data_IF_888829095594
#
_entry.id   IF_888829095594
#
_cell.length_a   1.000
_cell.length_b   1.000
_cell.length_c   1.000
_cell.angle_alpha   90.00
_cell.angle_beta   90.00
_cell.angle_gamma   90.00
#
_symmetry.space_group_name_H-M   'P 1'
#
loop_
_entity.id
_entity.type
_entity.pdbx_description
1 polymer ?
#
# COMPACT_ATOMS: atom_id res chain seq x y z
N UNK A 1 -20.61 2.25 2.48
CA UNK A 1 -20.14 3.22 3.07
C UNK A 1 -19.85 4.93 2.44
N UNK A 2 -19.88 5.66 2.57
CA UNK A 2 -19.33 6.95 1.83
C UNK A 2 -17.71 7.80 1.83
N UNK A 3 -17.28 7.81 0.77
CA UNK A 3 -15.67 8.28 0.80
C UNK A 3 -15.36 9.15 1.89
N UNK A 4 -13.93 9.20 2.00
CA UNK A 4 -13.67 9.94 3.50
C UNK A 4 -13.56 11.20 2.73
N UNK A 5 -14.64 12.48 3.38
CA UNK A 5 -15.46 13.76 2.89
C UNK A 5 -16.11 14.06 2.62
N UNK A 6 -17.14 12.25 2.54
CA UNK A 6 -18.57 12.19 1.97
C UNK A 6 -19.96 13.04 2.98
N UNK A 7 -19.08 13.34 4.21
CA UNK A 7 -19.68 13.78 5.25
C UNK A 7 -20.33 14.65 5.77
N UNK A 8 -21.41 15.24 5.87
CA UNK A 8 -21.77 16.79 5.76
C UNK A 8 -21.60 17.46 7.51
N UNK A 9 -19.93 18.19 6.84
CA UNK A 9 -20.34 18.70 8.62
C UNK A 9 -19.67 19.59 8.40
N UNK A 10 -21.05 20.57 7.36
CA UNK A 10 -21.43 22.02 7.74
C UNK A 10 -20.70 23.37 7.75
N UNK A 11 -19.28 22.83 6.39
CA UNK A 11 -18.28 24.04 6.92
C UNK A 11 -18.08 23.91 5.24
N UNK A 12 -17.19 25.02 4.76
CA UNK A 12 -17.04 25.53 3.23
C UNK A 12 -16.29 23.57 2.88
N UNK A 13 -16.58 23.34 1.91
CA UNK A 13 -15.89 22.31 0.98
C UNK A 13 -14.28 22.51 1.19
N UNK A 14 -13.56 21.89 1.23
CA UNK A 14 -12.40 21.65 1.20
C UNK A 14 -11.72 22.21 0.02
N UNK A 15 -10.45 23.60 -0.06
CA UNK A 15 -9.64 23.76 -1.32
C UNK A 15 -9.99 22.95 -2.23
N UNK A 16 -10.41 22.58 -3.57
CA UNK A 16 -9.98 21.44 -4.89
C UNK A 16 -8.46 20.54 -4.59
N UNK A 17 -7.65 21.57 -4.70
CA UNK A 17 -6.29 21.17 -3.82
C UNK A 17 -6.25 20.35 -2.61
N UNK A 18 -7.01 20.69 -1.62
CA UNK A 18 -7.03 19.58 -0.48
C UNK A 18 -7.54 18.43 -0.65
N UNK A 19 -8.70 18.81 -1.33
CA UNK A 19 -9.66 17.73 -2.13
C UNK A 19 -8.97 16.65 -3.15
N UNK A 20 -8.26 16.94 -3.53
CA UNK A 20 -7.35 16.46 -4.73
C UNK A 20 -6.54 15.12 -4.10
N UNK A 21 -5.38 16.06 -2.93
CA UNK A 21 -4.68 15.30 -2.23
C UNK A 21 -5.37 14.48 -1.18
N UNK A 22 -6.31 14.60 -0.95
CA UNK A 22 -7.16 13.14 0.06
C UNK A 22 -7.52 12.34 -0.74
N UNK A 23 -8.09 12.62 -2.18
CA UNK A 23 -8.43 11.51 -2.94
C UNK A 23 -7.15 10.71 -3.17
N UNK A 24 -5.86 11.55 -3.69
CA UNK A 24 -5.21 10.64 -3.89
C UNK A 24 -4.52 9.73 -2.85
N UNK A 25 -4.37 9.83 -1.38
CA UNK A 25 -4.04 9.38 -0.17
C UNK A 25 -5.58 8.38 -0.30
N UNK A 26 -6.32 8.48 -0.03
CA UNK A 26 -7.32 7.75 -0.13
C UNK A 26 -7.19 6.48 -1.52
N UNK A 27 -6.70 6.61 -2.58
CA UNK A 27 -7.00 6.04 -3.75
C UNK A 27 -5.49 5.07 -3.56
N UNK A 28 -4.46 5.32 -2.46
CA UNK A 28 -3.62 4.47 -2.00
C UNK A 28 -3.86 3.34 -0.97
N UNK A 29 -4.18 4.29 0.15
CA UNK A 29 -4.46 3.38 1.19
C UNK A 29 -5.88 2.56 0.86
N UNK A 30 -6.67 2.78 0.10
CA UNK A 30 -7.71 2.07 -0.48
C UNK A 30 -6.94 0.26 -0.70
N UNK A 31 -6.00 0.06 -1.06
CA UNK A 31 -5.92 -1.08 -1.51
C UNK A 31 -5.05 -1.91 -0.10
N UNK A 32 -4.98 -1.53 1.14
CA UNK A 32 -4.56 -2.03 2.10
C UNK A 32 -5.83 -2.06 2.65
N UNK A 33 -7.09 -1.72 2.40
CA UNK A 33 -8.33 -1.60 2.39
C UNK A 33 -8.90 -2.52 2.16
N UNK A 34 -8.70 -3.59 1.04
CA UNK A 34 -8.96 -4.08 -0.27
C UNK A 34 -8.25 -5.32 0.34
N UNK A 35 -7.32 -5.44 0.82
CA UNK A 35 -6.26 -6.42 1.57
C UNK A 35 -7.27 -7.15 2.84
N UNK A 36 -7.68 -6.39 3.42
CA UNK A 36 -8.34 -6.54 5.00
C UNK A 36 -9.97 -6.48 4.42
N UNK A 37 -10.25 -5.83 3.62
CA UNK A 37 -11.86 -6.56 3.09
C UNK A 37 -12.05 -7.99 2.64
N UNK A 38 -10.79 -8.18 1.67
CA UNK A 38 -10.96 -9.94 0.83
C UNK A 38 -10.55 -10.62 2.09
N UNK A 39 -10.10 -10.52 2.93
CA UNK A 39 -9.71 -11.69 3.98
C UNK A 39 -10.80 -11.73 4.96
N UNK A 40 -11.26 -10.39 5.37
CA UNK A 40 -12.46 -10.47 6.55
C UNK A 40 -13.53 -10.98 5.61
N UNK A 41 -14.17 -10.68 4.09
CA UNK A 41 -15.45 -10.91 3.52
C UNK A 41 -15.18 -12.67 3.57
N UNK A 42 -13.63 -12.93 3.03
CA UNK A 42 -13.58 -14.36 2.73
C UNK A 42 -14.17 -15.28 3.86
N UNK A 43 -13.17 -15.17 4.97
CA UNK A 43 -13.93 -16.40 6.55
C UNK A 43 -15.46 -15.59 7.01
N UNK A 44 -15.85 -15.23 6.72
CA UNK A 44 -16.96 -14.41 7.74
C UNK A 44 -18.14 -14.30 6.77
N UNK A 45 -18.37 -14.02 5.21
CA UNK A 45 -18.89 -13.94 4.34
C UNK A 45 -20.31 -12.81 4.83
N UNK A 46 -19.64 -11.41 5.70
CA UNK A 46 -19.94 -10.23 5.56
C UNK A 46 -19.90 -9.33 5.10
N UNK A 47 -19.72 -8.70 3.68
CA UNK A 47 -19.44 -7.84 3.01
C UNK A 47 -19.58 -6.54 4.06
N UNK A 48 -20.84 -6.35 4.94
CA UNK A 48 -20.66 -5.65 5.48
C UNK A 48 -19.84 -4.98 6.38
N UNK A 49 -19.12 -5.84 7.35
CA UNK A 49 -18.39 -6.04 8.39
C UNK A 49 -16.77 -5.79 7.64
N UNK A 50 -16.46 -6.53 6.05
CA UNK A 50 -15.92 -6.13 5.50
C UNK A 50 -15.27 -4.95 5.14
N UNK A 51 -16.18 -3.69 4.80
CA UNK A 51 -15.86 -3.09 4.01
C UNK A 51 -16.40 -2.15 5.34
N UNK A 52 -16.95 -2.21 6.54
CA UNK A 52 -16.36 -1.15 7.69
C UNK A 52 -14.97 -1.33 7.98
N UNK A 53 -14.82 -2.74 8.29
CA UNK A 53 -13.05 -2.74 8.60
C UNK A 53 -11.72 -2.29 7.35
N UNK A 54 -12.03 -2.31 6.42
CA UNK A 54 -11.49 -2.06 5.32
C UNK A 54 -11.28 -0.48 5.06
N UNK A 55 -12.40 0.50 5.29
CA UNK A 55 -12.34 1.67 5.56
C UNK A 55 -11.04 2.21 6.52
N UNK A 56 -11.23 1.63 7.56
CA UNK A 56 -10.37 1.89 8.86
C UNK A 56 -8.96 2.43 8.48
N UNK A 57 -7.89 1.42 7.48
CA UNK A 57 -6.80 1.47 7.25
C UNK A 57 -6.70 2.66 5.93
N UNK A 58 -7.70 2.38 5.23
CA UNK A 58 -7.81 3.56 4.48
C UNK A 58 -7.90 5.27 4.63
N UNK A 59 -8.73 5.30 5.64
CA UNK A 59 -9.31 6.61 6.61
C UNK A 59 -7.56 6.71 6.82
N UNK A 60 -7.35 6.17 8.06
CA UNK A 60 -6.06 6.55 8.75
C UNK A 60 -4.87 6.52 8.11
N UNK A 61 -4.61 5.88 6.80
CA UNK A 61 -3.23 6.12 5.36
C UNK A 61 -3.92 7.42 5.33
N UNK A 62 -5.41 8.26 4.82
CA UNK A 62 -5.12 9.50 4.47
C UNK A 62 -5.38 10.44 5.86
N UNK A 63 -5.46 10.71 7.19
CA UNK A 63 -4.84 10.90 7.70
C UNK A 63 -3.52 10.61 8.66
N UNK A 64 -2.62 10.21 8.21
CA UNK A 64 -1.22 9.81 8.59
C UNK A 64 -0.38 10.74 7.05
N UNK A 65 -1.05 10.92 6.09
CA UNK A 65 0.09 11.37 5.20
C UNK A 65 -0.83 13.05 5.01
N UNK A 66 -1.66 13.07 5.65
CA UNK A 66 -1.63 14.44 5.76
C UNK A 66 -0.96 15.57 6.84
N UNK A 67 -1.10 14.80 8.07
CA UNK A 67 -0.23 14.88 9.54
C UNK A 67 1.25 15.03 8.77
N UNK A 68 1.46 14.42 8.23
CA UNK A 68 2.89 13.93 7.65
C UNK A 68 3.77 14.83 6.93
N UNK A 69 3.12 15.66 6.00
CA UNK A 69 2.76 16.56 4.79
C UNK A 69 2.83 18.02 5.73
N UNK A 70 2.02 18.27 6.76
CA UNK A 70 1.95 18.94 7.78
C UNK A 70 3.39 19.09 8.59
N UNK A 71 4.29 18.24 8.83
CA UNK A 71 5.68 18.24 9.34
C UNK A 71 6.37 18.36 8.31
N UNK A 72 6.79 17.51 7.12
CA UNK A 72 8.00 17.58 6.80
C UNK A 72 8.22 18.86 5.59
N UNK A 73 6.50 18.85 4.42
CA UNK A 73 6.67 19.82 3.37
C UNK A 73 6.30 21.29 4.15
N UNK A 74 5.73 21.65 5.21
CA UNK A 74 5.41 22.53 5.63
C UNK A 74 6.14 24.12 5.24
N UNK A 75 7.06 24.12 5.29
CA UNK A 75 8.52 24.55 5.12
C UNK A 75 8.24 25.48 3.86
N UNK A 76 7.57 24.48 2.83
CA UNK A 76 8.34 24.71 1.19
C UNK A 76 6.58 25.44 1.05
N UNK A 77 5.52 25.59 1.39
CA UNK A 77 4.19 26.20 1.66
C UNK A 77 4.06 27.86 1.21
N UNK A 78 3.85 28.57 -0.03
CA UNK A 78 3.60 29.59 0.15
C UNK A 78 2.67 30.55 1.27
N UNK A 79 1.13 29.83 1.86
CA UNK A 79 0.92 30.50 2.73
C UNK A 79 0.61 29.34 3.73
N UNK A 80 2.14 29.23 4.14
CA UNK A 80 2.41 27.73 5.30
C UNK A 80 1.18 27.52 6.17
N UNK A 81 0.54 28.81 7.32
CA UNK A 81 -0.42 28.89 7.85
C UNK A 81 -1.95 28.00 7.47
N UNK A 82 -2.10 28.95 6.77
CA UNK A 82 -3.88 28.15 6.08
C UNK A 82 -3.17 27.11 6.02
N UNK A 83 -2.60 26.62 5.25
CA UNK A 83 -2.08 25.10 4.60
C UNK A 83 -1.85 23.97 5.77
N UNK A 84 -1.02 24.53 6.77
CA UNK A 84 -0.92 23.17 7.97
C UNK A 84 -2.24 23.42 8.86
N UNK A 85 -3.05 24.50 8.81
CA UNK A 85 -4.59 24.36 9.70
C UNK A 85 -5.33 23.44 8.60
N UNK A 86 -5.09 23.23 6.97
CA UNK A 86 -6.21 22.58 6.24
C UNK A 86 -5.65 21.40 6.19
N UNK A 87 -4.24 21.02 6.22
CA UNK A 87 -4.06 19.67 6.39
C UNK A 87 -4.21 18.84 7.86
N UNK A 88 -3.98 19.38 9.01
CA UNK A 88 -4.33 19.01 9.86
C UNK A 88 -5.57 18.70 10.92
N UNK A 89 -6.59 19.61 10.34
CA UNK A 89 -7.85 19.99 11.03
C UNK A 89 -8.71 18.77 9.80
N UNK A 90 -8.02 18.99 8.61
CA UNK A 90 -8.64 17.63 7.67
C UNK A 90 -8.35 16.33 8.43
N UNK A 91 -6.99 15.81 8.33
CA UNK A 91 -6.88 14.59 9.20
C UNK A 91 -7.17 14.37 10.08
N UNK A 92 -7.58 15.20 11.11
CA UNK A 92 -8.21 15.15 12.19
C UNK A 92 -10.00 14.53 11.85
N UNK A 93 -10.44 15.04 11.15
CA UNK A 93 -11.83 15.37 10.44
C UNK A 93 -12.00 14.03 10.10
N UNK A 94 -10.95 13.40 9.31
CA UNK A 94 -10.67 11.77 8.55
C UNK A 94 -10.94 11.03 9.88
N UNK A 95 -10.08 10.88 10.64
CA UNK A 95 -9.67 10.12 11.81
C UNK A 95 -10.79 10.14 12.77
N UNK A 96 -11.87 11.16 13.02
CA UNK A 96 -13.22 11.45 13.60
C UNK A 96 -13.84 10.40 13.16
N UNK A 97 -13.97 10.11 11.19
CA UNK A 97 -14.58 8.88 10.94
C UNK A 97 -14.38 7.63 10.89
N UNK A 98 -13.02 7.38 11.49
CA UNK A 98 -12.31 5.91 11.70
C UNK A 98 -12.13 6.05 13.23
N UNK A 99 -12.93 6.92 14.01
CA UNK A 99 -13.37 7.08 15.48
C UNK A 99 -14.75 6.50 15.60
N UNK A 100 -15.89 7.00 14.66
CA UNK A 100 -16.77 6.85 14.41
C UNK A 100 -17.84 5.43 14.00
N UNK A 101 -17.21 5.03 12.76
CA UNK A 101 -16.71 3.42 12.41
C UNK A 101 -16.31 2.75 13.66
N UNK A 102 -15.26 2.91 13.95
CA UNK A 102 -14.86 1.94 15.08
C UNK A 102 -16.03 1.74 16.59
N UNK A 103 -16.83 2.86 16.90
CA UNK A 103 -17.85 3.44 17.77
C UNK A 103 -19.07 2.12 17.33
N UNK A 104 -19.56 2.63 16.01
CA UNK A 104 -19.97 1.90 15.56
C UNK A 104 -20.14 0.28 15.45
N UNK A 105 -19.15 -0.60 15.23
CA UNK A 105 -18.94 -2.02 15.06
C UNK A 105 -19.62 -2.61 16.18
N UNK A 106 -19.97 -3.99 15.91
CA UNK A 106 -20.22 -5.03 17.48
C UNK A 106 -19.54 -5.00 18.39
N UNK A 107 -20.32 -5.19 19.62
CA UNK A 107 -19.33 -5.21 20.75
C UNK A 107 -18.60 -6.37 20.81
N UNK A 108 -18.59 -7.27 19.86
CA UNK A 108 -17.72 -8.78 19.97
C UNK A 108 -16.76 -8.65 18.89
N UNK A 109 -16.59 -7.36 17.88
CA UNK A 109 -15.39 -7.03 17.60
C UNK A 109 -14.28 -6.58 18.28
N UNK A 110 -13.40 -7.01 18.61
CA UNK A 110 -12.38 -6.74 19.25
C UNK A 110 -11.32 -5.90 18.61
N UNK A 111 -11.26 -4.05 18.86
CA UNK A 111 -10.28 -2.99 18.27
C UNK A 111 -9.37 -2.62 19.11
N UNK A 112 -8.88 -3.45 20.56
CA UNK A 112 -8.14 -3.44 21.37
C UNK A 112 -6.60 -3.65 20.96
N UNK A 113 -5.97 -4.54 19.97
CA UNK A 113 -5.08 -4.70 19.36
C UNK A 113 -5.07 -3.92 17.70
N UNK A 114 -6.00 -3.39 17.07
CA UNK A 114 -5.95 -2.34 16.23
C UNK A 114 -5.61 -1.00 16.72
N UNK A 115 -6.29 -0.48 18.15
CA UNK A 115 -6.05 0.81 18.23
C UNK A 115 -4.48 1.19 19.06
N UNK A 116 -3.53 -0.16 20.00
CA UNK A 116 -2.34 -0.14 19.82
C UNK A 116 -1.47 -0.02 18.32
N UNK A 117 -1.77 -0.93 17.14
CA UNK A 117 -1.04 -0.72 16.09
C UNK A 117 -1.21 1.39 15.82
N UNK A 118 -2.36 1.44 15.76
CA UNK A 118 -2.56 3.07 15.34
C UNK A 118 -1.51 4.11 16.66
N UNK A 119 -1.05 3.49 17.78
CA UNK A 119 -0.63 4.01 18.81
C UNK A 119 1.00 4.11 18.15
N UNK A 120 1.39 3.10 17.89
CA UNK A 120 2.60 2.34 17.59
C UNK A 120 2.83 3.37 16.42
N UNK A 121 1.97 3.58 15.35
CA UNK A 121 2.24 4.63 14.08
C UNK A 121 2.82 5.81 14.49
N UNK A 122 1.73 6.55 15.31
CA UNK A 122 2.17 7.82 15.70
C UNK A 122 3.29 7.79 16.85
N UNK A 123 4.06 7.05 17.29
CA UNK A 123 4.78 6.76 18.34
C UNK A 123 6.24 6.39 17.18
N UNK A 124 5.95 6.16 16.09
CA UNK A 124 7.07 5.51 15.47
C UNK A 124 7.48 7.05 14.34
N UNK A 125 6.12 7.86 14.14
CA UNK A 125 6.69 9.24 13.44
C UNK A 125 7.65 10.03 14.41
N UNK A 126 7.18 10.13 16.02
CA UNK A 126 7.92 10.66 16.73
C UNK A 126 9.40 10.66 17.64
N UNK A 127 9.53 9.06 16.82
CA UNK A 127 10.54 8.65 17.36
C UNK A 127 11.70 8.67 16.30
N UNK A 128 11.18 8.95 14.90
CA UNK A 128 12.38 9.48 13.90
C UNK A 128 13.50 10.49 14.41
N UNK A 129 13.06 11.59 14.37
CA UNK A 129 13.35 12.83 15.50
C UNK A 129 14.64 12.43 16.10
N UNK A 130 14.90 11.33 16.86
CA UNK A 130 16.36 10.90 17.52
C UNK A 130 16.88 9.95 17.50
N UNK A 131 16.72 9.82 16.06
CA UNK A 131 17.65 9.17 15.44
C UNK A 131 18.93 9.99 14.50
N UNK A 132 20.08 10.38 14.61
CA UNK A 132 20.66 10.90 13.86
C UNK A 132 21.39 10.35 12.92
N UNK A 133 20.78 10.63 11.36
CA UNK A 133 21.12 10.59 9.62
C UNK A 133 22.29 9.84 9.87
N UNK A 134 23.45 11.22 10.74
CA UNK A 134 25.12 11.44 10.37
C UNK A 134 25.44 9.90 11.04
N UNK A 135 24.78 9.12 12.12
CA UNK A 135 25.28 8.04 12.89
C UNK A 135 24.65 6.68 12.57
N UNK A 136 22.94 6.83 11.97
CA UNK A 136 22.31 5.80 11.59
C UNK A 136 22.72 4.39 11.32
N UNK A 137 22.99 3.72 12.36
CA UNK A 137 23.14 2.05 11.14
C UNK A 137 22.39 1.87 10.32
N UNK A 138 22.38 0.77 9.69
CA UNK A 138 21.54 0.11 8.71
C UNK A 138 20.71 -0.76 9.63
N UNK A 139 20.71 -1.19 10.98
CA UNK A 139 20.34 -1.65 11.86
C UNK A 139 18.95 -0.34 12.17
N UNK A 140 19.44 0.47 12.89
CA UNK A 140 18.82 1.72 13.12
C UNK A 140 17.89 2.01 11.93
N UNK A 141 18.12 2.19 11.04
CA UNK A 141 17.23 2.48 9.81
C UNK A 141 16.33 1.69 9.68
N UNK A 142 16.76 0.03 9.46
CA UNK A 142 15.68 -1.01 9.54
C UNK A 142 14.50 -0.77 10.58
N UNK A 143 14.92 -0.39 11.92
CA UNK A 143 14.46 -0.20 12.85
C UNK A 143 13.44 0.43 12.80
N UNK A 144 13.56 1.69 11.94
CA UNK A 144 12.60 2.83 11.21
C UNK A 144 12.26 2.37 10.35
N UNK A 145 12.36 1.71 9.42
CA UNK A 145 10.95 1.13 8.78
C UNK A 145 10.21 0.15 9.17
N UNK A 146 10.47 -0.91 10.24
CA UNK A 146 9.82 -1.66 11.30
C UNK A 146 8.70 -0.80 12.01
N UNK A 147 8.88 0.08 12.80
CA UNK A 147 8.47 1.09 13.39
C UNK A 147 7.30 2.26 12.92
N UNK A 148 7.39 2.23 11.69
CA UNK A 148 6.70 3.49 10.48
C UNK A 148 6.17 2.73 9.29
N UNK A 149 6.81 2.09 8.53
CA UNK A 149 6.43 1.17 7.47
C UNK A 149 5.82 -0.27 8.14
N UNK A 150 6.15 -1.08 8.35
CA UNK A 150 5.71 -2.39 8.89
C UNK A 150 4.28 -2.73 10.13
N UNK A 151 4.41 -1.45 10.60
CA UNK A 151 3.14 -1.31 11.84
C UNK A 151 1.98 -1.71 10.70
N UNK A 152 1.86 -1.01 9.50
CA UNK A 152 0.47 -1.28 8.46
C UNK A 152 0.68 -2.09 8.40
N UNK A 153 1.40 -3.56 7.83
CA UNK A 153 0.90 -4.82 7.97
C UNK A 153 0.27 -5.48 9.45
N UNK A 154 0.77 -5.00 10.24
CA UNK A 154 0.39 -5.26 12.01
C UNK A 154 -1.18 -5.15 12.12
N UNK A 155 -1.29 -3.41 11.14
CA UNK A 155 -2.72 -2.91 11.83
C UNK A 155 -3.89 -3.51 10.72
N UNK A 156 -3.23 -3.96 9.51
CA UNK A 156 -4.18 -4.90 8.68
C UNK A 156 -4.65 -6.12 9.28
N UNK A 157 -3.48 -6.82 9.61
CA UNK A 157 -3.51 -8.44 10.23
C UNK A 157 -4.60 -8.10 11.64
N UNK A 158 -4.40 -7.11 12.32
CA UNK A 158 -5.26 -7.33 13.54
C UNK A 158 -6.22 -6.20 12.98
N UNK A 159 -6.67 -6.37 11.94
CA UNK A 159 -8.62 -5.74 11.37
C UNK A 159 -9.37 -7.29 10.92
N UNK A 160 -8.32 -8.06 10.46
CA UNK A 160 -8.51 -9.13 9.95
C UNK A 160 -8.99 -10.04 11.21
N UNK A 161 -7.68 -10.15 11.77
CA UNK A 161 -8.27 -11.02 13.28
C UNK A 161 -9.95 -10.22 14.42
N UNK A 162 -9.50 -9.46 14.12
CA UNK A 162 -11.04 -8.49 14.76
C UNK A 162 -12.19 -8.91 14.02
N UNK A 163 -12.34 -9.31 12.82
CA UNK A 163 -13.09 -10.13 12.12
C UNK A 163 -13.51 -11.79 12.71
N UNK A 164 -12.44 -11.96 13.08
CA UNK A 164 -12.19 -13.58 13.45
C UNK A 164 -12.21 -14.30 12.68
N UNK A 165 -12.60 -15.98 13.03
CA UNK A 165 -12.52 -16.82 11.77
C UNK A 165 -10.97 -17.71 11.80
N UNK A 166 -10.10 -16.88 11.60
CA UNK A 166 -8.66 -17.28 11.23
C UNK A 166 -8.35 -17.41 12.47
N UNK A 167 -7.34 -18.89 12.68
CA UNK A 167 -6.66 -19.48 13.18
C UNK A 167 -5.75 -18.66 13.99
N UNK A 168 -4.68 -18.67 15.27
CA UNK A 168 -3.20 -18.36 15.59
C UNK A 168 -2.48 -18.07 14.51
N UNK A 169 -2.24 -19.39 13.67
CA UNK A 169 -1.08 -20.20 13.07
C UNK A 169 -1.45 -19.11 11.55
N UNK A 170 -2.94 -18.86 11.03
CA UNK A 170 -2.75 -18.09 9.63
C UNK A 170 -2.66 -17.03 10.18
N UNK A 171 -2.85 -16.10 11.31
CA UNK A 171 -2.71 -14.88 11.44
C UNK A 171 -1.25 -14.33 11.74
N UNK A 172 -0.67 -15.50 11.96
CA UNK A 172 1.05 -15.38 11.82
C UNK A 172 1.27 -15.34 10.69
N UNK A 173 0.91 -16.37 9.67
CA UNK A 173 1.77 -16.18 8.56
C UNK A 173 1.33 -15.06 7.64
N UNK A 174 -0.34 -14.44 8.25
CA UNK A 174 -0.66 -13.58 7.46
C UNK A 174 0.16 -12.18 7.70
N UNK A 175 0.49 -11.78 9.59
CA UNK A 175 1.28 -10.74 9.99
C UNK A 175 2.55 -10.90 9.33
N UNK A 176 3.57 -12.24 9.18
CA UNK A 176 4.70 -12.40 8.49
C UNK A 176 4.30 -11.72 6.73
N UNK A 177 3.35 -12.40 5.94
CA UNK A 177 3.46 -11.45 5.01
C UNK A 177 3.09 -9.87 4.80
N UNK A 178 2.03 -9.52 5.89
CA UNK A 178 1.84 -8.29 5.76
C UNK A 178 3.15 -7.66 6.21
N UNK A 179 4.07 -8.08 7.51
CA UNK A 179 5.09 -6.89 7.78
C UNK A 179 6.16 -7.45 6.57
N UNK A 180 6.57 -8.15 6.19
CA UNK A 180 7.57 -8.08 4.35
C UNK A 180 7.14 -7.41 3.61
N UNK A 181 5.89 -7.42 3.22
CA UNK A 181 4.95 -6.89 2.06
C UNK A 181 5.22 -5.15 2.48
N UNK A 182 5.29 -4.83 3.61
CA UNK A 182 5.23 -3.21 4.08
C UNK A 182 6.91 -2.83 4.35
N UNK A 183 7.32 -3.68 4.53
CA UNK A 183 9.01 -3.50 4.92
C UNK A 183 9.90 -3.39 3.22
N UNK A 184 9.60 -3.95 2.27
CA UNK A 184 9.53 -3.73 0.54
C UNK A 184 9.17 -2.65 0.38
N UNK A 185 8.09 -2.17 0.16
CA UNK A 185 7.37 -0.92 0.02
C UNK A 185 7.88 0.36 0.57
N UNK A 186 8.08 0.15 2.29
CA UNK A 186 9.07 1.34 2.48
C UNK A 186 10.59 1.56 2.46
N UNK A 187 11.09 0.38 1.72
CA UNK A 187 12.30 0.91 1.15
C UNK A 187 12.39 1.27 -0.05
N UNK A 188 11.53 0.76 -0.49
CA UNK A 188 11.42 1.33 -2.46
C UNK A 188 11.08 2.99 -1.98
N UNK A 189 10.00 3.12 -1.06
CA UNK A 189 9.58 4.70 -0.50
C UNK A 189 11.22 5.64 -0.38
N UNK A 190 12.28 5.08 0.56
CA UNK A 190 13.05 5.49 1.18
C UNK A 190 13.78 5.86 -0.22
N UNK A 191 13.68 5.08 -1.41
CA UNK A 191 14.91 5.30 -2.09
C UNK A 191 14.67 6.44 -3.17
N UNK A 192 12.92 6.05 -3.37
CA UNK A 192 12.13 7.59 -4.52
C UNK A 192 12.89 8.69 -3.52
N UNK A 193 12.22 9.03 -2.11
CA UNK A 193 12.26 9.89 -1.46
C UNK A 193 13.49 10.39 -1.14
N UNK A 194 15.07 9.50 -1.43
CA UNK A 194 16.10 9.79 -1.17
C UNK A 194 16.47 11.76 -1.21
N UNK A 195 16.21 12.25 -2.26
CA UNK A 195 16.21 13.54 -2.49
C UNK A 195 15.77 14.66 -1.43
N UNK A 196 14.30 14.40 -0.72
CA UNK A 196 13.60 15.37 0.27
C UNK A 196 14.43 14.37 1.64
N UNK A 197 14.75 12.87 1.90
CA UNK A 197 15.32 12.57 3.02
C UNK A 197 16.51 13.30 3.47
N UNK A 198 17.54 13.61 2.17
CA UNK A 198 18.88 14.29 2.80
C UNK A 198 18.29 15.33 3.10
N UNK A 199 17.48 16.63 2.56
CA UNK A 199 16.97 17.43 3.07
C UNK A 199 16.71 17.96 4.33
N UNK A 200 15.53 16.74 5.11
CA UNK A 200 14.73 16.63 5.88
C UNK A 200 15.87 15.95 7.17
N UNK A 201 16.95 15.29 6.74
CA UNK A 201 17.41 14.79 7.53
C UNK A 201 17.21 13.25 8.01
N UNK A 202 16.69 12.29 6.98
CA UNK A 202 15.49 11.33 7.92
C UNK A 202 16.71 10.23 7.65
N UNK A 203 17.15 9.56 8.80
CA UNK A 203 18.18 7.96 8.65
C UNK A 203 17.42 6.56 8.29
N UNK A 204 17.28 7.16 6.73
CA UNK A 204 16.78 5.85 5.85
C UNK A 204 18.01 5.23 5.64
N UNK A 205 17.20 3.79 4.92
CA UNK A 205 17.59 2.49 4.57
C UNK A 205 18.55 2.68 3.69
N UNK A 206 18.60 3.81 2.67
CA UNK A 206 19.89 4.35 0.83
C UNK A 206 20.61 4.93 1.68
N UNK A 207 20.48 5.91 2.76
CA UNK A 207 21.46 6.52 3.33
C UNK A 207 22.73 5.86 4.32
N UNK A 208 21.58 4.55 4.93
CA UNK A 208 22.68 4.26 5.87
C UNK A 208 23.75 2.92 5.01
N UNK A 209 22.99 2.50 4.18
CA UNK A 209 24.28 1.73 2.84
C UNK A 209 25.12 2.53 2.12
N UNK A 210 24.98 3.66 2.21
CA UNK A 210 25.94 4.45 1.29
C UNK A 210 27.43 5.14 2.36
N UNK A 211 28.25 4.64 1.89
CA UNK A 211 29.42 4.54 2.61
C UNK A 211 30.06 6.19 2.94
N UNK A 212 28.96 7.07 3.40
CA UNK A 212 29.79 8.46 2.93
C UNK A 212 28.38 9.51 3.56
N UNK A 213 28.63 10.88 3.98
CA UNK A 213 27.80 11.55 3.92
C UNK A 213 26.73 12.58 3.11
N UNK A 214 25.92 11.70 2.73
CA UNK A 214 25.37 12.46 1.61
C UNK A 214 24.54 14.08 1.60
N UNK A 215 24.81 14.27 3.13
CA UNK A 215 24.26 15.73 3.28
C UNK A 215 25.26 16.59 3.12
N UNK A 216 26.72 16.14 3.16
CA UNK A 216 27.51 16.81 2.80
C UNK A 216 28.56 17.35 1.43
N UNK A 217 27.18 16.93 0.53
CA UNK A 217 27.80 17.64 -0.67
C UNK A 217 26.72 18.48 -1.10
N UNK A 218 27.37 19.29 -1.83
CA UNK A 218 27.02 21.00 -2.64
C UNK A 218 25.69 20.91 -2.94
N UNK A 219 24.68 19.81 -2.87
CA UNK A 219 23.21 19.67 -3.91
C UNK A 219 22.86 18.40 -4.11
N UNK A 220 22.05 18.67 -3.59
CA UNK A 220 20.84 17.04 -3.54
C UNK A 220 21.11 16.30 -4.90
N UNK A 221 21.27 16.82 -5.70
CA UNK A 221 21.60 16.03 -7.23
C UNK A 221 22.60 15.84 -7.22
N UNK A 222 24.01 16.32 -6.35
CA UNK A 222 25.18 15.67 -6.36
C UNK A 222 25.23 14.56 -5.68
N UNK A 223 24.31 14.79 -4.42
CA UNK A 223 24.14 13.63 -3.12
C UNK A 223 23.65 12.64 -4.04
N UNK A 224 22.81 12.76 -4.95
CA UNK A 224 21.66 11.85 -5.57
C UNK A 224 22.98 10.92 -6.50
N UNK A 225 23.66 11.97 -7.52
CA UNK A 225 24.56 11.28 -8.49
C UNK A 225 25.50 9.97 -7.76
N UNK A 226 25.91 10.67 -6.83
CA UNK A 226 26.96 9.94 -5.86
C UNK A 226 26.63 8.55 -5.16
N UNK A 227 25.26 8.48 -5.03
CA UNK A 227 24.50 7.64 -4.32
C UNK A 227 24.29 6.75 -5.35
N UNK A 228 24.02 6.92 -6.67
CA UNK A 228 23.48 6.19 -7.56
C UNK A 228 25.00 5.42 -8.07
N UNK A 229 26.05 6.46 -8.50
CA UNK A 229 27.43 6.05 -8.60
C UNK A 229 28.50 4.65 -7.88
N UNK A 230 27.66 4.90 -6.30
CA UNK A 230 28.41 3.73 -5.48
C UNK A 230 28.16 2.28 -5.80
N UNK A 231 28.60 1.55 -4.26
CA UNK A 231 28.09 0.36 -4.49
C UNK A 231 26.68 0.13 -3.54
N UNK A 232 26.03 0.89 -2.93
CA UNK A 232 24.82 0.93 -2.74
C UNK A 232 23.31 0.75 -2.65
N UNK A 233 23.32 0.90 -4.53
CA UNK A 233 21.82 0.60 -5.54
C UNK A 233 22.53 -1.24 -5.16
N UNK A 234 23.46 -1.93 -5.49
CA UNK A 234 23.39 -2.82 -5.66
C UNK A 234 23.49 -3.89 -4.33
N UNK A 235 23.49 -2.99 -2.70
CA UNK A 235 23.21 -3.26 -1.43
C UNK A 235 21.92 -3.90 -0.97
N UNK A 236 21.63 -2.50 -2.05
CA UNK A 236 19.79 -2.46 -1.47
C UNK A 236 19.52 -3.42 -2.85
N UNK A 237 19.14 -3.72 -4.09
CA UNK A 237 19.45 -5.18 -4.50
C UNK A 237 19.29 -6.46 -3.84
N UNK A 238 20.34 -6.66 -2.72
CA UNK A 238 21.12 -7.83 -2.28
C UNK A 238 19.76 -7.88 -0.93
N UNK A 239 20.11 -6.74 -0.19
CA UNK A 239 18.90 -6.52 0.66
C UNK A 239 17.05 -6.73 0.41
N UNK A 240 16.80 -6.10 -0.76
CA UNK A 240 15.34 -6.74 -0.95
C UNK A 240 15.36 -7.72 -1.58
N UNK A 241 16.17 -8.66 -2.02
CA UNK A 241 16.18 -10.28 -2.90
C UNK A 241 15.59 -11.17 -1.46
N UNK A 242 16.43 -10.43 -0.78
CA UNK A 242 16.38 -11.31 0.86
C UNK A 242 14.56 -11.24 1.50
N UNK A 243 14.26 -9.86 1.23
CA UNK A 243 13.11 -9.66 1.76
C UNK A 243 12.13 -10.19 0.76
N UNK A 244 12.02 -10.03 -0.31
CA UNK A 244 11.22 -10.52 -1.81
C UNK A 244 10.56 -12.19 -1.46
N UNK A 245 11.65 -12.51 -1.01
CA UNK A 245 11.98 -14.47 -0.77
C UNK A 245 11.47 -14.56 0.48
N UNK A 246 11.67 -14.06 1.31
CA UNK A 246 10.96 -14.25 2.68
C UNK A 246 9.38 -13.83 2.73
N UNK A 247 8.85 -12.64 1.83
CA UNK A 247 7.54 -12.35 1.41
C UNK A 247 7.20 -13.13 0.61
N UNK A 248 7.60 -13.69 -0.41
CA UNK A 248 7.16 -15.21 -1.10
C UNK A 248 6.89 -15.91 -0.64
N UNK A 249 7.76 -16.57 0.35
CA UNK A 249 7.78 -18.16 1.29
C UNK A 249 6.28 -17.60 2.39
N UNK A 250 6.34 -16.56 3.11
CA UNK A 250 4.60 -15.89 3.86
C UNK A 250 3.71 -16.58 2.91
N UNK A 251 3.29 -16.01 1.69
CA UNK A 251 2.83 -15.79 1.19
C UNK A 251 2.18 -17.32 0.58
N UNK A 252 2.87 -18.21 0.70
CA UNK A 252 2.92 -19.34 0.32
C UNK A 252 2.10 -20.24 1.50
N UNK A 253 2.92 -19.95 2.27
CA UNK A 253 2.91 -20.56 4.08
C UNK A 253 1.30 -19.93 3.99
N UNK A 254 0.80 -18.71 3.60
CA UNK A 254 -0.20 -18.41 4.10
C UNK A 254 -1.83 -19.31 3.12
N UNK A 255 -0.97 -19.16 1.90
CA UNK A 255 -1.83 -20.18 1.15
C UNK A 255 -2.17 -21.05 1.04
N UNK A 256 -1.27 -21.75 1.58
CA UNK A 256 -1.49 -23.78 2.30
C UNK A 256 -2.29 -23.35 3.38
N UNK A 257 -2.69 -22.56 3.48
CA UNK A 257 -3.48 -22.53 5.54
C UNK A 257 -4.46 -22.32 4.95
N UNK A 258 -5.34 -21.72 3.50
CA UNK A 258 -6.55 -21.13 3.15
C UNK A 258 -7.44 -22.03 2.97
N UNK A 259 -8.40 -22.49 3.74
CA UNK A 259 -9.58 -23.58 3.63
C UNK A 259 -10.62 -23.53 2.45
N UNK A 260 -10.64 -22.11 2.12
CA UNK A 260 -11.32 -21.50 1.29
C UNK A 260 -11.06 -22.32 -0.50
N UNK A 261 -12.07 -22.53 -1.52
CA UNK A 261 -12.13 -22.48 -2.91
C UNK A 261 -11.33 -21.37 -3.83
N UNK A 262 -10.80 -21.89 -4.59
CA UNK A 262 -9.97 -20.90 -5.83
C UNK A 262 -11.72 -20.55 -6.16
N UNK A 263 -12.55 -20.38 -6.30
CA UNK A 263 -13.71 -19.55 -6.49
C UNK A 263 -14.68 -18.68 -5.59
N UNK A 264 -14.28 -19.45 -4.33
CA UNK A 264 -14.78 -18.20 -2.53
C UNK A 264 -13.79 -17.03 -2.76
N UNK A 265 -11.78 -17.60 -2.86
CA UNK A 265 -11.15 -16.33 -3.08
C UNK A 265 -11.53 -15.97 -4.39
N UNK A 266 -12.09 -15.99 -5.44
CA UNK A 266 -12.12 -14.68 -6.84
C UNK A 266 -13.40 -14.10 -6.25
N UNK A 267 -14.34 -14.52 -5.59
CA UNK A 267 -15.72 -14.03 -5.64
C UNK A 267 -15.32 -12.83 -4.42
N UNK A 268 -14.46 -13.26 -3.61
CA UNK A 268 -13.98 -12.17 -2.30
C UNK A 268 -12.49 -11.37 -2.53
N UNK A 269 -11.85 -11.84 -3.58
CA UNK A 269 -11.01 -10.88 -3.92
C UNK A 269 -11.61 -9.44 -4.99
N UNK A 270 -12.78 -9.60 -5.77
CA UNK A 270 -13.61 -9.35 -6.65
C UNK A 270 -14.88 -8.17 -6.03
N UNK A 271 -14.64 -8.72 -4.89
CA UNK A 271 -16.30 -7.97 -4.09
C UNK A 271 -15.09 -6.86 -3.17
N UNK A 272 -13.74 -6.91 -3.21
CA UNK A 272 -13.06 -6.07 -1.99
C UNK A 272 -12.47 -5.50 -3.20
N UNK A 273 -11.90 -5.17 -4.48
CA UNK A 273 -11.79 -4.29 -6.35
C UNK A 273 -12.87 -3.56 -6.42
N UNK A 274 -14.00 -4.64 -5.99
CA UNK A 274 -15.46 -3.72 -6.94
C UNK A 274 -15.52 -2.47 -5.54
N UNK A 275 -15.44 -3.29 -4.19
CA UNK A 275 -15.79 -1.80 -2.84
C UNK A 275 -14.58 -0.43 -3.13
N UNK A 276 -13.48 -1.04 -3.44
CA UNK A 276 -12.34 -0.38 -3.93
C UNK A 276 -12.42 0.68 -5.36
N UNK A 277 -12.83 0.57 -6.24
CA UNK A 277 -12.92 0.74 -7.35
C UNK A 277 -14.41 1.57 -7.45
N UNK A 278 -15.29 1.77 -6.52
CA UNK A 278 -17.26 2.32 -6.60
C UNK A 278 -16.96 3.17 -5.44
N UNK A 279 -16.39 2.68 -4.04
CA UNK A 279 -16.75 3.80 -2.76
C UNK A 279 -15.66 3.95 -2.74
N UNK A 280 -14.11 3.58 -2.66
CA UNK A 280 -13.05 4.32 -2.43
C UNK A 280 -12.29 5.23 -3.69
N UNK A 281 -11.89 4.36 -4.42
CA UNK A 281 -11.23 5.25 -6.11
C UNK A 281 -11.64 6.26 -6.41
N UNK A 282 -11.22 7.72 -6.18
CA UNK A 282 -11.59 8.78 -7.09
C UNK A 282 -11.21 8.61 -8.84
N UNK A 283 -10.45 7.53 -8.87
CA UNK A 283 -10.14 7.77 -10.42
C UNK A 283 -11.38 6.40 -10.80
N UNK A 284 -11.77 6.95 -12.30
CA UNK A 284 -12.87 6.14 -13.14
C UNK A 284 -12.16 5.31 -13.71
N UNK A 285 -12.72 4.01 -13.39
CA UNK A 285 -11.75 2.79 -14.05
C UNK A 285 -11.72 2.72 -15.90
N UNK A 286 -12.69 3.80 -16.51
CA UNK A 286 -12.32 3.69 -17.67
C UNK A 286 -11.27 4.80 -18.50
N UNK A 287 -10.43 5.24 -17.75
CA UNK A 287 -9.75 6.33 -17.32
C UNK A 287 -8.04 5.74 -17.71
N UNK A 288 -7.99 4.19 -16.86
CA UNK A 288 -6.86 3.39 -17.09
C UNK A 288 -6.87 2.28 -17.68
N UNK A 289 -8.00 1.97 -17.18
CA UNK A 289 -8.02 0.35 -18.76
C UNK A 289 -9.97 0.99 -19.54
N UNK A 290 -9.45 1.55 -20.83
CA UNK A 290 -10.27 2.25 -21.59
C UNK A 290 -11.68 1.06 -21.99
N UNK A 291 -12.45 1.32 -22.27
CA UNK A 291 -13.99 0.16 -22.83
C UNK A 291 -13.44 -0.55 -23.82
N UNK A 292 -12.75 -0.71 -24.76
CA UNK A 292 -12.28 -1.43 -25.74
C UNK A 292 -11.63 -2.71 -25.19
N UNK A 293 -10.38 -2.29 -24.05
CA UNK A 293 -9.79 -3.27 -23.37
C UNK A 293 -10.41 -3.90 -22.82
N UNK A 294 -11.70 -3.53 -22.06
CA UNK A 294 -12.53 -4.00 -20.97
C UNK A 294 -13.28 -5.42 -21.66
N UNK A 295 -13.78 -4.54 -22.92
CA UNK A 295 -14.30 -5.88 -24.37
C UNK A 295 -13.65 -6.82 -24.38
N UNK A 296 -12.45 -6.78 -24.50
CA UNK A 296 -11.17 -7.45 -25.07
C UNK A 296 -11.10 -8.45 -24.20
N UNK A 297 -10.89 -8.05 -22.58
CA UNK A 297 -10.88 -9.34 -21.48
C UNK A 297 -12.10 -9.86 -21.76
N UNK A 298 -12.98 -9.12 -21.11
CA UNK A 298 -14.27 -10.21 -21.17
C UNK A 298 -14.19 -11.33 -22.25
N UNK A 299 -14.48 -10.60 -23.86
CA UNK A 299 -14.24 -11.67 -24.41
C UNK A 299 -13.28 -13.20 -24.51
N UNK A 300 -11.73 -12.51 -24.02
CA UNK A 300 -10.93 -13.29 -23.46
C UNK A 300 -11.15 -14.07 -22.88
N UNK A 301 -11.44 -13.79 -21.58
CA UNK A 301 -12.04 -14.51 -20.78
C UNK A 301 -12.63 -15.71 -20.65
N UNK A 302 -13.70 -15.37 -21.40
CA UNK A 302 -15.38 -16.58 -22.04
C UNK A 302 -14.64 -17.06 -23.05
N UNK A 303 -13.24 -17.04 -23.47
CA UNK A 303 -13.08 -17.70 -24.84
C UNK A 303 -12.12 -18.99 -24.14
N UNK A 304 -11.45 -19.73 -25.52
CA UNK A 304 -10.99 -20.83 -25.00
C UNK A 304 -10.07 -21.10 -24.49
N UNK A 305 -9.77 -21.79 -23.41
CA UNK A 305 -8.34 -22.02 -22.46
C UNK A 305 -7.12 -21.29 -22.74
N UNK A 306 -6.77 -20.98 -24.01
CA UNK A 306 -5.57 -20.88 -24.64
C UNK A 306 -5.48 -19.51 -24.72
N UNK A 307 -6.77 -18.37 -24.93
CA UNK A 307 -6.90 -17.04 -24.38
C UNK A 307 -7.84 -16.94 -23.67
N UNK A 308 -8.04 -17.64 -22.75
CA UNK A 308 -8.08 -17.16 -21.31
C UNK A 308 -6.66 -16.68 -20.89
N UNK A 309 -6.00 -18.04 -20.75
CA UNK A 309 -4.04 -18.26 -20.19
C UNK A 309 -3.78 -16.49 -20.43
N UNK A 310 -3.94 -16.21 -22.22
CA UNK A 310 -3.06 -15.42 -22.99
C UNK A 310 -3.66 -14.16 -21.93
N UNK A 311 -4.57 -13.89 -22.01
CA UNK A 311 -5.30 -12.78 -21.41
C UNK A 311 -5.03 -12.45 -20.00
N UNK A 312 -5.27 -13.54 -18.99
CA UNK A 312 -4.58 -13.40 -17.77
C UNK A 312 -2.84 -13.41 -17.94
N UNK A 313 -2.01 -13.63 -18.64
CA UNK A 313 -0.65 -13.72 -18.51
C UNK A 313 -0.52 -12.05 -19.01
N UNK A 314 -1.18 -11.71 -20.09
CA UNK A 314 -1.26 -10.32 -20.61
C UNK A 314 -1.58 -9.38 -19.04
N UNK A 315 -2.20 -9.24 -17.94
CA UNK A 315 -2.84 -8.64 -16.97
C UNK A 315 -1.91 -8.59 -16.07
N UNK A 316 -1.04 -9.81 -15.95
CA UNK A 316 0.19 -10.55 -14.59
C UNK A 316 1.60 -9.45 -15.04
N UNK A 317 1.59 -9.74 -16.71
CA UNK A 317 2.88 -9.22 -17.04
C UNK A 317 2.73 -7.57 -17.58
N UNK A 318 1.57 -7.40 -17.03
CA UNK A 318 1.51 -5.49 -17.10
C UNK A 318 1.63 -4.83 -15.51
N UNK A 319 1.55 -5.99 -15.06
CA UNK A 319 1.62 -5.53 -12.93
C UNK A 319 2.63 -5.50 -12.69
N UNK A 320 2.90 -4.29 -11.67
CA UNK A 320 3.99 -3.71 -11.27
C UNK A 320 4.80 -4.82 -10.19
N UNK A 321 4.49 -5.94 -10.32
CA UNK A 321 5.50 -7.26 -9.97
C UNK A 321 6.75 -7.56 -10.62
N UNK A 322 8.02 -7.50 -10.64
CA UNK A 322 8.82 -7.76 -11.84
C UNK A 322 9.13 -9.83 -11.31
N UNK A 323 8.50 -10.26 -12.76
CA UNK A 323 8.59 -11.61 -12.72
C UNK A 323 9.98 -12.40 -12.27
N UNK A 324 10.91 -11.58 -12.86
CA UNK A 324 12.18 -12.09 -12.87
C UNK A 324 12.48 -12.07 -10.75
N UNK A 325 11.72 -11.46 -10.27
CA UNK A 325 12.14 -10.99 -8.54
C UNK A 325 11.72 -12.34 -7.77
N UNK A 326 10.64 -12.71 -8.48
CA UNK A 326 9.73 -13.78 -7.81
C UNK A 326 10.05 -15.05 -8.28
N UNK A 327 10.08 -16.11 -7.33
CA UNK A 327 10.04 -17.75 -7.27
C UNK A 327 8.92 -18.14 -7.80
N UNK A 328 7.87 -17.58 -8.09
CA UNK A 328 6.35 -17.88 -8.10
C UNK A 328 6.76 -18.30 -9.46
N UNK A 329 5.87 -19.91 -9.58
CA UNK A 329 5.27 -20.57 -11.17
C UNK A 329 4.37 -19.73 -11.13
N UNK A 330 4.56 -18.35 -12.04
CA UNK A 330 3.44 -17.65 -12.86
C UNK A 330 2.68 -19.06 -13.81
N UNK A 331 3.70 -19.81 -14.69
CA UNK A 331 2.37 -20.60 -15.36
C UNK A 331 1.63 -21.30 -14.60
N UNK A 332 1.77 -21.90 -13.37
CA UNK A 332 1.20 -22.47 -12.42
C UNK A 332 -0.42 -21.89 -11.92
N UNK A 333 0.33 -20.35 -11.50
CA UNK A 333 -0.75 -19.13 -10.88
C UNK A 333 -1.91 -18.98 -11.74
N UNK A 334 -1.70 -18.43 -12.91
CA UNK A 334 -2.14 -18.45 -14.37
C UNK A 334 -2.95 -19.72 -14.56
N UNK A 335 -2.65 -20.89 -14.36
CA UNK A 335 -3.17 -22.15 -14.34
C UNK A 335 -4.45 -22.14 -13.37
N UNK A 336 -4.26 -21.90 -12.20
CA UNK A 336 -5.11 -22.39 -11.46
C UNK A 336 -6.08 -21.39 -11.29
N UNK A 337 -6.14 -19.96 -12.12
CA UNK A 337 -7.35 -19.30 -12.17
C UNK A 337 -8.04 -19.10 -13.37
N UNK A 338 -7.19 -19.85 -14.65
CA UNK A 338 -7.89 -20.27 -16.14
C UNK A 338 -8.87 -20.89 -16.18
N UNK A 339 -9.09 -21.84 -15.00
CA UNK A 339 -10.58 -22.78 -15.18
C UNK A 339 -11.69 -22.02 -13.96
N UNK A 340 -11.53 -20.84 -13.84
CA UNK A 340 -13.05 -20.09 -13.39
C UNK A 340 -13.57 -19.12 -13.84
N UNK A 341 -15.36 -19.27 -13.11
CA UNK A 341 -15.95 -18.50 -13.76
C UNK A 341 -15.15 -17.26 -14.51
N UNK A 342 -15.60 -17.09 -16.47
CA UNK A 342 -14.94 -16.07 -16.53
C UNK A 342 -15.43 -14.85 -16.52
N UNK A 343 -16.87 -14.61 -16.15
CA UNK A 343 -17.42 -13.16 -15.72
C UNK A 343 -17.13 -12.23 -15.01
N UNK A 344 -16.96 -13.29 -13.42
CA UNK A 344 -16.27 -12.45 -12.59
C UNK A 344 -14.48 -12.58 -12.41
N UNK A 345 -14.10 -13.34 -13.03
CA UNK A 345 -13.06 -13.70 -13.72
C UNK A 345 -12.00 -12.08 -14.37
N UNK A 346 -12.85 -11.82 -15.21
CA UNK A 346 -12.99 -10.20 -16.24
C UNK A 346 -12.69 -9.97 -15.64
N UNK A 347 -13.89 -9.46 -14.60
CA UNK A 347 -14.33 -8.25 -13.95
C UNK A 347 -13.02 -8.00 -12.97
N UNK A 348 -12.69 -8.69 -12.05
CA UNK A 348 -11.37 -8.91 -11.27
C UNK A 348 -9.79 -8.23 -12.06
N UNK A 349 -10.09 -8.85 -13.32
CA UNK A 349 -8.37 -8.60 -13.89
C UNK A 349 -8.94 -7.36 -14.56
N UNK A 350 -9.80 -6.70 -14.75
CA UNK A 350 -10.06 -5.03 -15.18
C UNK A 350 -9.89 -4.42 -13.68
N UNK A 351 -9.91 -4.85 -12.79
CA UNK A 351 -10.06 -3.59 -11.44
C UNK A 351 -8.34 -3.76 -11.26
N UNK A 352 -8.36 -5.60 -11.22
CA UNK A 352 -6.54 -5.25 -11.13
C UNK A 352 -5.57 -4.84 -11.84
N UNK A 353 -5.85 -4.75 -13.10
CA UNK A 353 -5.32 -3.79 -14.19
C UNK A 353 -5.65 -1.81 -14.00
N UNK A 354 -6.79 -1.42 -13.17
CA UNK A 354 -6.89 -0.50 -12.71
C UNK A 354 -6.14 0.09 -11.46
N UNK A 355 -6.24 -0.73 -10.57
CA UNK A 355 -5.51 -0.52 -9.31
C UNK A 355 -3.63 -0.89 -9.64
N UNK A 356 -3.23 -1.20 -10.35
CA UNK A 356 -2.21 -1.71 -10.76
C UNK A 356 -1.36 -0.56 -11.47
N UNK A 357 -1.95 0.19 -12.40
CA UNK A 357 -1.63 1.51 -13.45
C UNK A 357 -2.02 2.99 -12.02
N UNK A 358 -2.85 2.89 -11.14
CA UNK A 358 -2.57 3.75 -10.20
C UNK A 358 -1.48 4.00 -9.11
N UNK A 359 -1.28 2.90 -8.87
CA UNK A 359 -0.05 2.27 -7.95
C UNK A 359 1.33 2.83 -9.02
N UNK A 360 1.30 2.16 -10.04
CA UNK A 360 2.49 2.49 -10.62
C UNK A 360 2.68 4.07 -10.88
N UNK A 361 1.74 4.72 -11.30
CA UNK A 361 1.96 6.27 -11.24
C UNK A 361 2.49 7.01 -10.19
N UNK A 362 2.15 6.50 -9.07
CA UNK A 362 2.37 6.91 -7.46
C UNK A 362 3.49 6.92 -6.84
N UNK A 363 3.65 5.01 -6.82
CA UNK A 363 4.81 4.70 -5.72
C UNK A 363 5.25 3.89 -6.45
N UNK A 364 7.14 3.60 -6.13
CA UNK A 364 7.71 2.89 -6.95
C UNK A 364 7.34 1.58 -6.51
N UNK A 365 7.40 0.34 -7.52
CA UNK A 365 7.08 -0.96 -6.85
C UNK A 365 8.33 -1.70 -7.10
N UNK A 366 9.31 -1.22 -8.03
CA UNK A 366 10.38 -2.19 -8.10
C UNK A 366 11.72 -1.14 -7.97
N UNK A 367 12.66 -2.14 -7.47
CA UNK A 367 13.75 -1.04 -7.27
C UNK A 367 14.56 -0.26 -8.40
N UNK A 368 14.81 -1.10 -9.61
CA UNK A 368 14.60 -0.49 -11.05
C UNK A 368 14.11 0.67 -10.91
N UNK A 369 12.72 0.86 -10.36
CA UNK A 369 11.69 2.01 -11.08
C UNK A 369 11.81 2.72 -10.04
N UNK A 370 12.58 2.85 -8.41
CA UNK A 370 12.75 3.72 -7.95
C UNK A 370 14.13 4.98 -8.03
N UNK A 371 14.83 3.58 -8.84
CA UNK A 371 16.14 4.32 -8.83
C UNK A 371 16.06 4.89 -10.26
N UNK A 372 15.74 4.26 -10.96
CA UNK A 372 15.19 4.79 -12.17
C UNK A 372 14.29 6.38 -12.20
N UNK A 373 13.45 6.70 -11.32
CA UNK A 373 13.04 7.84 -10.79
C UNK A 373 14.19 8.68 -10.57
N UNK A 374 14.83 8.39 -9.52
CA UNK A 374 15.98 9.17 -8.91
C UNK A 374 17.18 9.54 -10.23
N UNK A 375 17.22 8.62 -11.32
CA UNK A 375 17.98 9.06 -12.11
C UNK A 375 17.71 10.47 -13.19
N UNK A 376 16.31 10.27 -13.16
CA UNK A 376 15.04 11.44 -14.02
C UNK A 376 15.58 12.50 -13.42
N UNK A 377 15.92 12.84 -12.06
CA UNK A 377 15.33 13.93 -11.02
C UNK A 377 16.88 14.52 -11.32
N UNK A 378 18.02 13.84 -11.87
CA UNK A 378 19.22 14.23 -11.73
C UNK A 378 19.79 15.28 -13.14
#
# INVERSE_FOLDING_TARGET
MSRPLDTPLGQADPSPAVRETCETYADQGGLLGTFVHALVDLETGDADLAEVLASIPTNLFVTSNLHDDAIDESAGWDDRKRRLNEHVTLGDLVFTDVVETAAALPADVDLGPVLETVRRIGAGQLGEERVDPKSATLEDALARVDARGAVWGDLATALVDAGGGYSDAQLEALHRLATEGMVVLAVLDDVEDLPADVANGVATVPRALYDGDLAAFDSTAAAVEAFLASDAPARLEALLAERYAALEAAALEFSETLDGTDAELLAAVHGALSWYCETVCSVPVARTVPENRQRALRAQVTGPAEQRRAAIAAVVADAPIDPAAATVDFDAAIDAVADLPGDPLADALIMVAHAAAIIDERVATSLADALGTLERRV
#
